data_IF_730276619923
#
_entry.id   IF_730276619923
#
_cell.length_a   1.000
_cell.length_b   1.000
_cell.length_c   1.000
_cell.angle_alpha   90.00
_cell.angle_beta   90.00
_cell.angle_gamma   90.00
#
_symmetry.space_group_name_H-M   'P 1'
#
loop_
_entity.id
_entity.type
_entity.pdbx_description
1 polymer ?
#
# COMPACT_ATOMS: atom_id res chain seq x y z
N UNK A 1 19.30 -21.40 19.57
CA UNK A 1 17.85 -21.24 18.62
C UNK A 1 17.52 -19.56 18.38
N UNK A 2 17.96 -18.49 17.94
CA UNK A 2 18.16 -17.13 18.45
C UNK A 2 16.32 -16.73 17.75
N UNK A 3 15.94 -16.45 19.09
CA UNK A 3 14.26 -15.44 18.42
C UNK A 3 14.82 -14.31 18.24
N UNK A 4 14.17 -13.79 16.89
CA UNK A 4 14.48 -12.47 16.39
C UNK A 4 12.98 -11.57 17.09
N UNK A 5 12.29 -11.13 17.77
CA UNK A 5 11.11 -10.19 18.07
C UNK A 5 11.14 -9.01 17.56
N UNK A 6 10.56 -8.71 16.48
CA UNK A 6 10.16 -7.47 15.67
C UNK A 6 9.39 -6.42 16.46
N UNK A 7 9.38 -5.31 17.11
CA UNK A 7 8.50 -4.38 17.47
C UNK A 7 7.74 -4.00 16.12
N UNK A 8 6.07 -3.59 16.63
CA UNK A 8 5.88 -2.79 15.82
C UNK A 8 5.39 -1.09 16.74
N UNK A 9 5.34 0.02 15.81
CA UNK A 9 5.25 1.22 16.08
C UNK A 9 3.86 1.50 15.06
N UNK A 10 2.73 1.50 16.08
CA UNK A 10 1.70 1.91 15.54
C UNK A 10 1.53 3.26 15.33
N UNK A 11 1.48 3.47 14.14
CA UNK A 11 1.08 4.78 13.31
C UNK A 11 1.10 4.84 11.51
N UNK A 12 0.10 4.57 11.25
CA UNK A 12 -0.38 4.49 9.90
C UNK A 12 -0.82 6.05 9.47
N UNK A 13 0.47 6.84 9.87
CA UNK A 13 0.50 7.89 8.63
C UNK A 13 1.58 8.51 9.09
N UNK A 14 2.74 8.07 7.86
CA UNK A 14 3.97 9.24 8.57
C UNK A 14 5.67 7.94 8.69
N UNK A 15 5.79 7.21 8.17
CA UNK A 15 7.31 6.71 8.31
C UNK A 15 6.55 5.09 9.11
N UNK A 16 6.21 4.04 8.47
CA UNK A 16 6.80 3.02 9.21
C UNK A 16 8.26 2.52 9.72
N UNK A 17 9.15 2.92 10.94
CA UNK A 17 10.25 2.73 11.27
C UNK A 17 10.12 1.12 11.45
N UNK A 18 10.42 0.45 10.75
CA UNK A 18 11.11 -1.30 10.36
C UNK A 18 12.44 -0.82 11.75
N UNK A 19 12.21 -0.90 12.95
CA UNK A 19 13.22 -1.89 13.89
C UNK A 19 13.63 -2.80 14.43
N UNK A 20 14.88 -3.69 13.38
CA UNK A 20 14.97 -4.80 13.66
C UNK A 20 15.67 -4.95 15.38
N UNK A 21 15.17 -5.30 16.50
CA UNK A 21 16.22 -5.66 17.94
C UNK A 21 17.10 -6.36 17.62
N UNK A 22 18.28 -5.71 17.86
CA UNK A 22 19.46 -6.66 18.13
C UNK A 22 19.38 -6.93 19.74
N UNK A 23 19.92 -8.06 20.48
CA UNK A 23 19.94 -8.01 21.49
C UNK A 23 20.99 -7.21 22.44
N UNK A 24 21.63 -6.54 22.08
CA UNK A 24 22.84 -5.69 22.49
C UNK A 24 22.78 -4.63 22.53
N UNK A 25 21.10 -3.64 22.45
CA UNK A 25 21.18 -2.33 22.45
C UNK A 25 20.23 -1.58 23.39
N UNK A 26 20.33 -1.78 24.64
CA UNK A 26 19.65 -0.96 25.72
C UNK A 26 19.13 0.32 24.90
N UNK A 27 17.51 0.46 24.81
CA UNK A 27 16.49 1.24 23.86
C UNK A 27 16.03 2.16 25.96
N UNK A 28 16.33 3.64 25.88
CA UNK A 28 16.02 4.28 26.46
C UNK A 28 15.15 5.32 25.81
N UNK A 29 13.30 4.60 26.24
CA UNK A 29 12.36 5.55 25.73
C UNK A 29 11.81 6.05 26.77
N UNK A 30 11.30 7.31 26.80
CA UNK A 30 10.84 8.04 28.07
C UNK A 30 9.33 7.53 27.63
N UNK A 31 8.61 6.89 28.63
CA UNK A 31 7.71 6.52 29.05
C UNK A 31 6.64 6.86 28.42
N UNK A 32 6.91 5.28 27.09
CA UNK A 32 6.01 5.07 25.79
C UNK A 32 5.94 2.80 26.17
N UNK A 33 4.57 2.88 26.07
CA UNK A 33 4.49 1.02 26.45
C UNK A 33 4.92 1.09 24.96
N UNK A 34 5.39 -0.17 24.83
CA UNK A 34 5.65 -1.05 23.55
C UNK A 34 4.54 -2.03 23.50
N UNK A 35 3.55 -2.60 22.79
CA UNK A 35 3.10 -3.75 23.05
C UNK A 35 3.94 -4.85 22.03
N UNK A 36 4.20 -5.71 22.41
CA UNK A 36 5.44 -7.06 21.31
C UNK A 36 4.13 -8.03 21.11
N UNK A 37 3.41 -7.89 20.03
CA UNK A 37 2.56 -9.35 19.48
C UNK A 37 3.53 -10.18 18.46
N UNK A 38 3.39 -11.28 18.85
CA UNK A 38 3.98 -12.46 18.02
C UNK A 38 3.14 -12.75 17.00
N UNK A 39 3.98 -12.36 15.50
CA UNK A 39 3.29 -12.32 14.19
C UNK A 39 3.04 -14.32 13.94
N UNK A 40 3.57 -14.82 14.49
CA UNK A 40 4.10 -15.99 14.00
C UNK A 40 4.38 -16.45 12.34
N UNK A 41 4.04 -17.60 12.15
CA UNK A 41 3.81 -17.86 10.86
C UNK A 41 2.54 -17.48 10.04
N UNK A 42 2.28 -17.08 8.70
CA UNK A 42 1.36 -16.47 8.17
C UNK A 42 0.45 -17.91 8.06
N UNK A 43 -0.57 -18.22 8.40
CA UNK A 43 -1.55 -19.37 8.15
C UNK A 43 -2.74 -18.75 6.61
N UNK A 44 -2.67 -19.47 5.97
CA UNK A 44 -4.10 -18.61 4.98
C UNK A 44 -5.38 -18.53 6.14
N UNK A 45 -5.72 -17.77 5.72
CA UNK A 45 -7.13 -17.52 6.04
C UNK A 45 -7.48 -17.04 6.89
N UNK A 46 -6.51 -16.66 8.22
CA UNK A 46 -7.02 -15.90 9.36
C UNK A 46 -5.72 -15.65 10.01
N UNK A 47 -6.15 -14.27 9.90
CA UNK A 47 -4.69 -12.66 10.33
C UNK A 47 -4.59 -12.18 11.49
N UNK A 48 -4.03 -12.13 12.73
CA UNK A 48 -3.85 -11.32 13.76
C UNK A 48 -3.12 -9.92 13.16
N UNK A 49 -3.60 -8.59 13.77
CA UNK A 49 -2.91 -7.89 13.83
C UNK A 49 -1.61 -7.40 13.51
N UNK A 50 -1.05 -7.99 13.74
CA UNK A 50 0.68 -7.98 13.68
C UNK A 50 0.90 -8.61 12.67
N UNK A 51 0.28 -10.05 12.16
CA UNK A 51 0.74 -10.68 10.56
C UNK A 51 0.14 -9.72 9.79
N UNK A 52 -0.96 -8.79 9.88
CA UNK A 52 -1.59 -8.03 8.38
C UNK A 52 -0.60 -6.93 8.62
N UNK A 53 0.10 -6.18 9.31
CA UNK A 53 0.38 -5.57 9.31
C UNK A 53 1.97 -5.76 8.98
N UNK A 54 2.79 -7.15 8.29
CA UNK A 54 3.47 -7.47 7.78
C UNK A 54 3.16 -7.57 6.35
N UNK A 55 1.91 -7.73 5.66
CA UNK A 55 1.55 -7.75 4.61
C UNK A 55 1.78 -6.82 3.90
N UNK A 56 1.95 -7.13 2.29
CA UNK A 56 2.44 -5.92 1.85
C UNK A 56 0.75 -5.21 1.13
N UNK A 57 1.15 -3.92 1.47
CA UNK A 57 -0.13 -3.03 1.01
C UNK A 57 0.03 -1.85 0.49
N UNK A 58 -1.34 -2.05 -0.71
CA UNK A 58 -0.85 -0.68 -1.67
C UNK A 58 -2.02 0.58 -1.34
N UNK A 59 -1.76 1.94 -1.48
CA UNK A 59 -2.67 2.74 -0.86
C UNK A 59 -2.88 2.75 -2.33
N UNK A 60 -4.30 3.50 -2.83
CA UNK A 60 -5.18 3.37 -4.12
C UNK A 60 -5.94 4.80 -3.85
N UNK A 61 -5.53 5.73 -4.46
CA UNK A 61 -5.85 7.20 -4.65
C UNK A 61 -6.82 7.62 -5.55
N UNK A 62 -7.87 7.95 -5.41
CA UNK A 62 -8.52 8.45 -6.74
C UNK A 62 -9.85 7.78 -7.03
N UNK A 63 -10.10 6.59 -6.19
CA UNK A 63 -11.03 5.77 -6.74
C UNK A 63 -12.06 5.72 -6.35
N UNK A 64 -12.56 7.45 -5.87
CA UNK A 64 -13.85 7.31 -5.26
C UNK A 64 -14.94 6.97 -6.00
N UNK A 65 -14.71 7.14 -7.26
CA UNK A 65 -16.07 6.55 -8.34
C UNK A 65 -16.09 5.51 -8.85
N UNK A 66 -15.52 4.31 -8.02
CA UNK A 66 -14.79 2.92 -8.01
C UNK A 66 -15.88 2.32 -6.72
N UNK A 67 -16.71 1.15 -6.65
CA UNK A 67 -16.86 0.17 -5.59
C UNK A 67 -15.64 -0.54 -5.27
N UNK A 68 -15.88 -0.85 -4.21
CA UNK A 68 -14.76 -1.81 -3.68
C UNK A 68 -14.56 -2.90 -3.98
N UNK A 69 -15.76 -3.49 -4.57
CA UNK A 69 -15.92 -4.80 -5.52
C UNK A 69 -14.84 -4.43 -6.81
N UNK A 70 -15.10 -3.80 -7.44
CA UNK A 70 -14.57 -3.23 -8.87
C UNK A 70 -12.90 -3.04 -8.34
N UNK A 71 -12.49 -2.33 -7.48
CA UNK A 71 -11.60 -1.93 -6.39
C UNK A 71 -10.54 -3.53 -7.04
N UNK A 72 -11.23 -4.62 -5.97
CA UNK A 72 -10.97 -5.48 -5.45
C UNK A 72 -10.50 -6.56 -6.73
N UNK A 73 -11.63 -6.72 -7.74
CA UNK A 73 -11.68 -7.55 -8.62
C UNK A 73 -10.67 -7.03 -10.00
N UNK A 74 -10.30 -6.03 -9.86
CA UNK A 74 -9.70 -5.36 -11.11
C UNK A 74 -8.19 -5.71 -10.85
N UNK A 75 -7.49 -5.62 -9.14
CA UNK A 75 -6.49 -6.25 -8.56
C UNK A 75 -6.43 -7.57 -8.62
N UNK A 76 -7.69 -8.42 -8.53
CA UNK A 76 -7.28 -9.62 -8.44
C UNK A 76 -7.02 -10.44 -9.91
N UNK A 77 -7.48 -9.81 -11.05
CA UNK A 77 -6.74 -10.09 -12.09
C UNK A 77 -5.20 -10.06 -12.45
N UNK A 78 -4.45 -9.56 -11.48
CA UNK A 78 -2.82 -9.43 -11.41
C UNK A 78 -2.75 -11.29 -11.11
N UNK A 79 -1.57 -11.83 -11.96
CA UNK A 79 -1.24 -12.75 -11.46
C UNK A 79 -0.04 -13.07 -10.46
N UNK A 80 -0.54 -14.22 -9.88
CA UNK A 80 0.01 -14.70 -8.40
C UNK A 80 -0.45 -13.42 -7.57
N UNK A 81 -1.12 -12.54 -7.34
CA UNK A 81 -1.95 -11.91 -6.22
C UNK A 81 -3.09 -12.47 -5.91
N UNK A 82 -3.01 -12.03 -4.62
CA UNK A 82 -4.64 -12.42 -3.63
C UNK A 82 -4.76 -11.71 -2.75
N UNK A 83 -5.51 -10.54 -3.59
CA UNK A 83 -6.13 -9.62 -2.62
C UNK A 83 -6.74 -9.87 -1.04
N UNK A 84 -6.36 -9.35 -0.17
CA UNK A 84 -6.96 -9.88 1.26
C UNK A 84 -8.39 -9.28 1.48
N UNK A 85 -8.12 -7.55 1.66
CA UNK A 85 -8.97 -7.10 2.10
C UNK A 85 -9.19 -5.39 1.26
N UNK A 86 -10.05 -4.94 1.21
CA UNK A 86 -10.12 -3.58 0.56
C UNK A 86 -10.55 -2.41 1.79
N UNK A 87 -9.83 -2.15 2.55
CA UNK A 87 -9.87 -1.08 3.63
C UNK A 87 -10.28 0.55 3.55
N UNK A 88 -10.60 1.31 4.11
CA UNK A 88 -10.51 2.65 4.50
C UNK A 88 -9.90 2.65 5.78
N UNK A 89 -8.77 3.92 5.33
CA UNK A 89 -8.25 3.83 6.78
C UNK A 89 -9.42 4.44 7.71
N UNK A 90 -9.40 3.72 8.78
CA UNK A 90 -10.14 4.52 10.04
C UNK A 90 -8.82 4.96 11.12
N UNK A 91 -8.82 6.46 11.33
CA UNK A 91 -7.83 7.04 11.91
C UNK A 91 -8.64 6.75 13.46
N UNK A 92 -8.16 6.60 14.59
CA UNK A 92 -8.43 5.54 15.64
C UNK A 92 -9.05 6.87 16.74
N UNK A 93 -9.69 8.22 15.67
CA UNK A 93 -10.40 9.26 16.71
C UNK A 93 -11.81 8.99 15.76
N UNK A 94 -12.77 8.41 16.36
CA UNK A 94 -14.69 7.89 15.73
C UNK A 94 -14.78 8.78 14.88
N UNK A 95 -14.79 9.72 14.39
CA UNK A 95 -15.34 10.87 13.98
C UNK A 95 -14.51 10.96 12.28
N UNK A 96 -13.14 11.14 12.19
CA UNK A 96 -12.82 11.21 10.71
C UNK A 96 -12.05 10.12 10.01
N UNK A 97 -13.24 9.71 9.10
CA UNK A 97 -12.71 8.51 8.06
C UNK A 97 -12.28 9.31 7.15
N UNK A 98 -10.77 9.24 6.87
CA UNK A 98 -10.12 10.02 5.39
C UNK A 98 -10.54 8.66 4.07
N UNK A 99 -11.97 9.67 3.47
CA UNK A 99 -12.55 8.81 2.40
C UNK A 99 -11.51 8.96 1.07
N UNK A 100 -10.34 9.54 1.23
CA UNK A 100 -10.02 10.01 -0.25
C UNK A 100 -8.67 8.35 -0.89
N UNK A 101 -8.26 7.78 -0.08
CA UNK A 101 -7.99 6.97 -0.48
C UNK A 101 -8.62 4.74 0.06
N UNK A 102 -7.96 4.18 -0.49
CA UNK A 102 -8.52 2.82 0.09
C UNK A 102 -6.46 2.00 -0.03
N UNK A 103 -6.45 1.14 1.23
CA UNK A 103 -5.40 0.19 1.77
C UNK A 103 -5.96 -1.10 1.04
N UNK A 104 -5.20 -1.56 -0.11
CA UNK A 104 -5.10 -3.06 -0.39
C UNK A 104 -3.84 -3.80 0.06
N UNK A 105 -4.11 -4.94 1.18
CA UNK A 105 -3.29 -6.05 1.77
C UNK A 105 -3.24 -6.94 0.52
N UNK A 106 -2.10 -7.39 0.03
CA UNK A 106 -1.84 -8.83 -0.26
C UNK A 106 -1.13 -9.94 0.38
N UNK A 107 -1.55 -11.07 0.13
CA UNK A 107 -1.12 -12.18 0.48
C UNK A 107 0.37 -12.75 0.31
N UNK A 108 1.02 -11.51 0.98
CA UNK A 108 2.56 -11.41 0.74
C UNK A 108 3.26 -10.57 1.15
N UNK A 109 4.35 -10.68 2.22
CA UNK A 109 5.05 -9.50 2.56
C UNK A 109 5.88 -8.72 1.17
N UNK A 110 6.46 -9.49 0.54
CA UNK A 110 7.07 -8.90 -1.05
C UNK A 110 5.75 -7.92 -1.59
N UNK A 111 6.41 -7.04 -2.46
CA UNK A 111 5.44 -6.43 -3.75
C UNK A 111 4.91 -7.58 -4.63
N UNK A 112 3.83 -7.31 -5.63
CA UNK A 112 3.70 -8.07 -6.57
C UNK A 112 4.52 -7.89 -7.65
N UNK A 113 5.05 -8.76 -8.17
CA UNK A 113 5.40 -8.40 -9.83
C UNK A 113 5.03 -7.86 -10.48
N UNK A 114 3.83 -8.18 -11.15
CA UNK A 114 3.12 -7.38 -11.66
C UNK A 114 2.89 -5.56 -11.52
N UNK A 115 2.86 -5.57 -10.24
CA UNK A 115 3.18 -3.90 -9.41
C UNK A 115 4.44 -2.85 -9.35
N UNK A 116 5.50 -4.11 -9.78
CA UNK A 116 6.74 -3.54 -9.85
C UNK A 116 6.83 -1.78 -10.64
N UNK A 117 7.04 -0.83 -9.89
CA UNK A 117 7.30 -0.17 -10.95
C UNK A 117 6.03 1.04 -11.01
N UNK A 118 5.17 -0.01 -10.63
CA UNK A 118 3.51 0.40 -11.15
C UNK A 118 3.14 1.52 -10.38
N UNK A 119 3.36 2.94 -10.43
CA UNK A 119 2.45 3.82 -9.53
C UNK A 119 0.98 4.78 -10.30
N UNK A 120 0.69 4.06 -11.16
CA UNK A 120 -0.82 4.54 -11.75
C UNK A 120 -1.76 3.09 -12.03
N UNK A 121 -2.48 3.04 -12.09
CA UNK A 121 -3.10 2.27 -12.52
C UNK A 121 -5.09 3.02 -13.25
N UNK A 122 -4.75 2.39 -14.16
CA UNK A 122 -6.65 2.76 -14.96
C UNK A 122 -7.33 1.22 -15.03
N UNK A 123 -8.96 1.94 -14.90
CA UNK A 123 -9.26 1.01 -14.52
C UNK A 123 -10.96 1.53 -14.92
N UNK A 124 -11.10 1.18 -15.91
CA UNK A 124 -12.54 1.36 -16.93
C UNK A 124 -12.00 3.16 -17.48
N UNK A 125 -12.88 3.89 -17.63
CA UNK A 125 -12.28 5.39 -17.48
C UNK A 125 -11.35 6.12 -16.01
N UNK A 126 -11.36 5.55 -15.05
CA UNK A 126 -10.81 5.75 -13.54
C UNK A 126 -9.30 5.68 -13.91
N UNK A 127 -8.92 6.98 -14.08
CA UNK A 127 -7.12 7.20 -13.54
C UNK A 127 -6.78 6.96 -11.81
N UNK A 128 -6.05 6.49 -11.62
CA UNK A 128 -5.79 6.38 -9.54
C UNK A 128 -4.58 6.09 -9.76
N UNK A 129 -3.85 6.78 -8.49
CA UNK A 129 -2.45 6.66 -8.10
C UNK A 129 -2.19 4.99 -7.05
N UNK A 130 -1.32 4.76 -7.11
CA UNK A 130 -0.77 3.65 -5.93
C UNK A 130 0.52 4.39 -5.47
N UNK A 131 0.55 3.52 -4.38
CA UNK A 131 1.35 3.97 -3.12
C UNK A 131 1.72 2.97 -2.24
N UNK A 132 3.09 2.12 -2.85
CA UNK A 132 3.76 1.90 -2.82
C UNK A 132 4.03 1.90 -0.74
N UNK A 133 5.44 2.69 -1.38
CA UNK A 133 5.65 3.54 0.22
C UNK A 133 5.30 5.16 0.30
N UNK A 134 5.61 5.59 -1.29
CA UNK A 134 5.75 7.10 -0.95
C UNK A 134 4.89 7.61 -1.82
N UNK A 135 4.32 8.49 -1.57
CA UNK A 135 3.13 9.73 -3.41
C UNK A 135 4.03 9.72 -4.38
N UNK A 136 3.58 8.97 -5.74
CA UNK A 136 3.84 9.14 -6.99
C UNK A 136 3.99 10.70 -7.10
N UNK A 137 4.93 10.91 -8.31
CA UNK A 137 4.94 12.29 -9.26
C UNK A 137 3.71 12.21 -10.35
N UNK A 138 2.66 13.36 -9.53
CA UNK A 138 1.28 13.20 -10.52
C UNK A 138 1.75 13.53 -11.91
N UNK A 139 2.65 14.38 -12.02
CA UNK A 139 3.41 14.67 -13.39
C UNK A 139 3.95 13.74 -14.42
N UNK A 140 4.70 13.12 -13.94
CA UNK A 140 5.23 11.65 -14.63
C UNK A 140 5.17 10.38 -14.11
N UNK A 141 4.55 10.23 -13.22
CA UNK A 141 4.48 8.47 -12.19
C UNK A 141 5.30 8.09 -12.03
N UNK A 142 6.88 8.76 -11.69
CA UNK A 142 7.68 8.28 -11.05
C UNK A 142 7.70 8.01 -9.68
N UNK A 143 7.72 6.87 -8.88
CA UNK A 143 8.10 6.75 -7.56
C UNK A 143 9.49 7.74 -6.75
N UNK A 144 10.18 8.01 -7.58
CA UNK A 144 11.43 8.95 -8.04
C UNK A 144 11.84 10.19 -7.26
N UNK A 145 10.24 10.97 -7.76
CA UNK A 145 10.08 12.08 -7.86
C UNK A 145 8.95 12.73 -6.95
N UNK A 146 9.18 14.01 -6.57
CA UNK A 146 7.74 14.37 -5.98
C UNK A 146 7.26 15.37 -7.41
N UNK A 147 5.96 15.48 -7.05
CA UNK A 147 5.53 16.67 -8.24
C UNK A 147 6.00 18.04 -8.56
N UNK A 148 6.46 18.46 -6.95
CA UNK A 148 6.84 19.86 -6.97
C UNK A 148 8.36 19.77 -7.75
N UNK A 149 9.10 18.87 -7.75
CA UNK A 149 10.59 18.13 -8.26
C UNK A 149 10.55 17.50 -9.29
N UNK A 150 9.63 17.22 -10.50
CA UNK A 150 9.64 16.20 -11.14
C UNK A 150 10.46 17.17 -12.33
N UNK A 151 11.86 16.17 -12.54
CA UNK A 151 12.84 16.50 -13.50
C UNK A 151 12.53 15.65 -14.88
N UNK A 152 11.40 15.09 -15.37
CA UNK A 152 10.79 15.05 -16.62
C UNK A 152 10.48 15.87 -17.59
N UNK A 153 11.44 16.18 -18.45
CA UNK A 153 10.97 17.15 -19.51
C UNK A 153 9.71 16.63 -20.12
N UNK A 154 8.91 17.85 -21.00
CA UNK A 154 7.49 17.94 -21.38
C UNK A 154 7.05 16.45 -22.21
N UNK A 155 8.24 16.64 -23.22
CA UNK A 155 8.40 15.93 -24.37
C UNK A 155 8.97 14.55 -24.19
N UNK A 156 9.03 14.09 -22.95
CA UNK A 156 9.51 12.62 -22.49
C UNK A 156 7.85 12.16 -21.24
N UNK A 157 7.06 13.14 -21.27
CA UNK A 157 6.02 12.74 -20.16
C UNK A 157 4.86 11.60 -20.50
N UNK A 158 4.76 11.37 -22.11
CA UNK A 158 3.68 10.39 -22.17
C UNK A 158 4.48 9.16 -21.81
N UNK A 159 5.89 8.46 -22.60
CA UNK A 159 6.65 7.89 -22.44
C UNK A 159 7.10 7.18 -21.07
N UNK A 160 7.56 8.39 -19.83
CA UNK A 160 7.42 8.26 -18.45
C UNK A 160 6.12 7.62 -17.99
N UNK A 161 5.02 8.30 -17.99
CA UNK A 161 3.54 7.69 -17.86
C UNK A 161 3.29 6.41 -18.26
N UNK A 162 3.62 6.20 -19.40
CA UNK A 162 3.41 4.61 -20.00
C UNK A 162 4.29 3.42 -18.65
N UNK A 163 5.29 3.94 -18.47
CA UNK A 163 6.43 2.72 -18.13
C UNK A 163 5.55 2.77 -16.70
N UNK A 164 5.32 3.83 -15.91
CA UNK A 164 4.56 4.02 -14.56
C UNK A 164 2.98 3.15 -14.37
N UNK A 165 2.19 3.23 -15.63
CA UNK A 165 0.87 2.67 -15.62
C UNK A 165 0.61 1.52 -16.09
N UNK A 166 -0.18 0.95 -15.52
CA UNK A 166 -0.97 -0.53 -15.70
C UNK A 166 -2.37 -0.19 -16.11
N UNK A 167 -3.27 -0.71 -17.15
CA UNK A 167 -4.37 -0.51 -17.69
C UNK A 167 -4.78 -1.92 -17.42
N UNK A 168 -5.61 -2.11 -16.50
CA UNK A 168 -6.60 -3.19 -16.10
C UNK A 168 -7.74 -3.17 -17.42
N UNK A 169 -7.58 -3.90 -18.58
CA UNK A 169 -8.58 -4.52 -19.21
C UNK A 169 -9.80 -5.37 -18.65
N UNK A 170 -10.46 -5.22 -17.89
CA UNK A 170 -11.62 -5.89 -17.23
C UNK A 170 -12.79 -5.07 -17.37
N UNK A 171 -13.72 -6.25 -17.47
CA UNK A 171 -15.18 -5.53 -17.44
C UNK A 171 -15.64 -5.42 -16.12
N UNK A 172 -15.10 -4.72 -15.28
CA UNK A 172 -15.75 -3.95 -13.66
C UNK A 172 -17.34 -3.34 -14.70
N UNK A 173 -18.11 -4.06 -14.55
CA UNK A 173 -19.70 -3.57 -14.49
C UNK A 173 -19.74 -2.31 -13.40
N UNK A 174 -19.42 -1.30 -13.62
CA UNK A 174 -19.36 0.05 -12.91
C UNK A 174 -20.68 0.06 -13.03
N UNK A 175 -21.11 0.01 -11.73
CA UNK A 175 -22.83 0.01 -11.00
C UNK A 175 -22.70 1.20 -10.72
N UNK A 176 -22.97 2.18 -11.62
CA UNK A 176 -23.36 3.20 -11.22
C UNK A 176 -25.13 3.46 -10.64
#
# INVERSE_FOLDING_TARGET
MTFLQRAMVEQFHESHVEVTLMTDIPLRYLSVVIDLEDAGDLRDGVYNVAQLCRLYSVCVLGAANLSIAALVNAFSQLSGVQVLDAERPRTDQQLIVDHRHYILPFNQEACPTELHGVTQVAIGSSQMALYHHRLPCSRCYSSKYTTGFCKVKQDHLTDARARGCRTFAGNARLFG
#
